data_IF_127505483936
#
_entry.id   IF_127505483936
#
_cell.length_a   1.000
_cell.length_b   1.000
_cell.length_c   1.000
_cell.angle_alpha   90.00
_cell.angle_beta   90.00
_cell.angle_gamma   90.00
#
_symmetry.space_group_name_H-M   'P 1'
#
loop_
_entity.id
_entity.type
_entity.pdbx_description
1 polymer ?
#
# COMPACT_ATOMS: atom_id res chain seq x y z
N UNK A 1 -2.92 23.73 -30.96
CA UNK A 1 -2.49 22.03 -30.17
C UNK A 1 -3.91 21.65 -30.20
N UNK A 2 -4.15 20.81 -31.65
CA UNK A 2 -5.35 20.30 -31.11
C UNK A 2 -5.82 19.61 -29.72
N UNK A 3 -7.22 18.85 -29.21
CA UNK A 3 -7.09 18.24 -28.20
C UNK A 3 -5.93 16.61 -28.26
N UNK A 4 -6.13 15.89 -29.48
CA UNK A 4 -5.92 14.77 -30.06
C UNK A 4 -4.26 15.08 -29.82
N UNK A 5 -3.72 16.17 -30.74
CA UNK A 5 -2.22 16.63 -30.76
C UNK A 5 -2.08 16.37 -28.88
N UNK A 6 -2.40 17.50 -28.12
CA UNK A 6 -1.79 16.81 -26.61
C UNK A 6 -2.09 15.93 -26.40
N UNK A 7 -2.88 14.94 -25.99
CA UNK A 7 -2.81 13.74 -26.15
C UNK A 7 -1.80 12.45 -26.41
N UNK A 8 -2.13 12.90 -27.54
CA UNK A 8 -0.56 12.00 -28.55
C UNK A 8 1.08 11.89 -27.78
N UNK A 9 0.73 13.46 -28.03
CA UNK A 9 2.08 14.06 -27.33
C UNK A 9 2.41 14.13 -25.55
N UNK A 10 1.74 14.11 -25.00
CA UNK A 10 1.70 14.71 -23.60
C UNK A 10 1.17 13.19 -22.68
N UNK A 11 -0.33 12.49 -23.23
CA UNK A 11 -0.87 11.49 -22.77
C UNK A 11 0.09 10.52 -22.05
N UNK A 12 0.76 10.36 -22.20
CA UNK A 12 1.27 8.75 -21.84
C UNK A 12 2.17 9.29 -20.35
N UNK A 13 2.79 10.36 -20.26
CA UNK A 13 3.77 10.33 -19.16
C UNK A 13 2.40 10.86 -18.45
N UNK A 14 1.58 11.56 -18.67
CA UNK A 14 0.11 11.79 -18.02
C UNK A 14 -0.39 10.44 -17.04
N UNK A 15 -0.83 9.73 -18.10
CA UNK A 15 -1.33 8.75 -17.26
C UNK A 15 -0.24 7.39 -16.37
N UNK A 16 0.66 7.36 -16.88
CA UNK A 16 1.62 6.79 -15.95
C UNK A 16 1.82 7.25 -14.82
N UNK A 17 1.68 8.63 -14.73
CA UNK A 17 1.67 9.08 -13.41
C UNK A 17 0.06 9.15 -12.56
N UNK A 18 -0.55 9.24 -13.16
CA UNK A 18 -1.90 8.64 -12.61
C UNK A 18 -1.84 7.49 -11.92
N UNK A 19 -1.10 6.50 -12.70
CA UNK A 19 -1.04 5.27 -11.86
C UNK A 19 0.04 5.48 -10.91
N UNK A 20 1.10 5.93 -11.07
CA UNK A 20 1.96 6.05 -9.93
C UNK A 20 0.89 6.96 -8.83
N UNK A 21 0.40 7.96 -9.07
CA UNK A 21 -0.33 8.56 -7.72
C UNK A 21 -1.32 7.99 -7.41
N UNK A 22 -1.93 6.87 -8.00
CA UNK A 22 -3.12 5.91 -7.29
C UNK A 22 -2.07 5.07 -6.84
N UNK A 23 -1.08 4.26 -7.02
CA UNK A 23 -0.27 3.48 -6.35
C UNK A 23 -0.25 3.54 -4.95
N UNK A 24 0.74 5.03 -4.81
CA UNK A 24 0.86 5.85 -3.48
C UNK A 24 -0.01 5.87 -3.16
N UNK A 25 -1.22 6.86 -3.57
CA UNK A 25 -2.34 7.29 -2.92
C UNK A 25 -3.55 6.34 -2.07
N UNK A 26 -3.62 5.21 -2.67
CA UNK A 26 -5.19 4.72 -2.38
C UNK A 26 -3.98 3.18 -1.56
N UNK A 27 -3.36 3.24 -1.66
CA UNK A 27 -2.23 2.05 -0.75
C UNK A 27 -1.83 2.66 0.74
N UNK A 28 -1.85 4.31 0.58
CA UNK A 28 -1.28 4.80 1.60
C UNK A 28 -2.32 5.08 2.74
N UNK A 29 -2.95 5.36 1.65
CA UNK A 29 -4.65 5.82 2.25
C UNK A 29 -5.13 4.69 3.34
N UNK A 30 -5.01 3.35 2.31
CA UNK A 30 -5.72 2.50 3.48
C UNK A 30 -4.67 2.02 4.49
N UNK A 31 -3.01 2.11 4.26
CA UNK A 31 -2.65 1.75 5.66
C UNK A 31 -2.49 3.07 6.36
N UNK A 32 -2.86 4.15 6.71
CA UNK A 32 -2.98 5.49 7.15
C UNK A 32 -4.29 4.94 8.08
N UNK A 33 -5.18 4.56 7.39
CA UNK A 33 -6.40 4.20 8.01
C UNK A 33 -6.54 2.91 9.02
N UNK A 34 -5.61 1.75 8.54
CA UNK A 34 -5.13 0.64 9.22
C UNK A 34 -4.66 0.80 10.74
N UNK A 35 -3.68 1.27 10.11
CA UNK A 35 -2.80 1.88 11.48
C UNK A 35 -3.70 2.43 12.62
N UNK A 36 -4.50 3.99 12.53
CA UNK A 36 -5.35 4.36 12.91
C UNK A 36 -6.40 3.68 14.12
N UNK A 37 -6.94 2.57 12.68
CA UNK A 37 -8.10 1.37 13.87
C UNK A 37 -6.77 0.67 14.96
N UNK A 38 -5.67 0.45 14.56
CA UNK A 38 -5.13 -0.40 15.53
C UNK A 38 -4.45 0.82 16.85
N UNK A 39 -4.42 1.55 16.57
CA UNK A 39 -3.55 2.89 17.18
C UNK A 39 -4.41 3.18 18.09
N UNK A 40 -6.20 3.01 17.50
CA UNK A 40 -7.16 3.70 18.95
C UNK A 40 -7.40 2.72 19.55
N UNK A 41 -7.23 1.14 19.46
CA UNK A 41 -7.18 -0.04 20.62
C UNK A 41 -6.35 0.22 21.64
N UNK A 42 -4.89 0.36 20.66
CA UNK A 42 -3.59 0.35 21.59
C UNK A 42 -3.76 1.32 22.73
N UNK A 43 -4.01 2.88 22.13
CA UNK A 43 -3.87 3.91 22.82
C UNK A 43 -5.10 3.65 24.39
N UNK A 44 -6.23 2.66 24.30
CA UNK A 44 -7.08 2.18 25.00
C UNK A 44 -6.47 1.32 26.11
N UNK A 45 -5.71 0.60 25.77
CA UNK A 45 -4.62 -0.29 26.45
C UNK A 45 -3.35 0.26 27.46
N UNK A 46 -3.12 1.29 26.41
CA UNK A 46 -1.60 1.88 27.15
C UNK A 46 -1.86 3.45 28.39
N UNK A 47 -2.95 3.37 28.37
CA UNK A 47 -3.83 4.31 29.63
C UNK A 47 -3.40 3.79 30.62
N UNK A 48 -3.85 2.34 30.67
CA UNK A 48 -3.97 1.39 32.06
C UNK A 48 -2.44 0.41 32.18
N UNK A 49 -1.58 -0.01 31.34
CA UNK A 49 -0.38 -0.73 30.98
C UNK A 49 0.19 -0.04 29.99
N UNK A 50 0.95 0.93 30.27
CA UNK A 50 2.08 1.22 29.54
C UNK A 50 3.48 0.79 29.32
N UNK A 51 3.67 -0.57 30.17
CA UNK A 51 4.69 -1.37 29.73
C UNK A 51 4.40 -2.63 28.24
N UNK A 52 3.15 -2.41 28.10
CA UNK A 52 3.15 -3.06 26.63
C UNK A 52 2.95 -2.44 25.63
N UNK A 53 3.60 -0.85 25.53
CA UNK A 53 4.24 -0.01 24.64
C UNK A 53 4.76 -1.35 23.20
N UNK A 54 5.67 -2.17 23.59
CA UNK A 54 6.67 -2.96 22.20
C UNK A 54 6.12 -3.53 22.06
N UNK A 55 4.75 -4.20 22.30
CA UNK A 55 3.93 -5.60 22.02
C UNK A 55 2.60 -4.57 21.14
N UNK A 56 2.02 -3.34 21.12
CA UNK A 56 1.19 -3.13 20.77
C UNK A 56 1.51 -2.00 19.60
N UNK A 57 2.90 -1.59 19.47
CA UNK A 57 3.72 -1.43 18.80
C UNK A 57 3.59 -2.39 17.28
N UNK A 58 4.50 -3.13 17.45
CA UNK A 58 4.23 -4.54 16.82
C UNK A 58 2.42 -4.46 16.00
N UNK A 59 1.62 -4.79 16.44
CA UNK A 59 0.28 -4.98 15.76
C UNK A 59 -0.01 -3.82 15.48
N UNK A 60 0.62 -2.34 15.80
CA UNK A 60 0.00 -1.14 15.10
C UNK A 60 0.50 -1.21 13.83
N UNK A 61 1.89 -1.06 13.45
CA UNK A 61 2.79 -1.31 12.54
C UNK A 61 2.41 -2.01 11.51
N UNK A 62 1.70 -3.05 12.10
CA UNK A 62 1.60 -4.28 10.70
C UNK A 62 0.62 -3.90 9.16
N UNK A 63 -0.32 -2.68 9.46
CA UNK A 63 -0.89 -2.42 8.29
C UNK A 63 -0.36 -0.89 7.45
N UNK A 64 0.79 -1.29 7.84
CA UNK A 64 1.82 0.05 7.40
C UNK A 64 2.50 -0.30 5.72
N UNK A 65 2.55 -1.75 5.92
CA UNK A 65 3.48 -2.19 4.72
C UNK A 65 2.60 -2.01 3.07
N UNK A 66 1.20 -1.90 3.30
CA UNK A 66 0.95 -1.91 1.99
C UNK A 66 1.07 -0.37 1.53
N UNK A 67 1.21 0.99 2.07
CA UNK A 67 1.60 2.01 1.56
C UNK A 67 3.20 2.18 0.96
N UNK A 68 3.73 1.45 1.62
CA UNK A 68 5.51 0.77 1.11
C UNK A 68 5.54 0.41 -0.23
N UNK A 69 4.23 -0.68 -0.42
CA UNK A 69 4.23 -1.51 -1.33
C UNK A 69 4.00 -0.21 -2.83
N UNK A 70 3.02 0.31 -2.42
CA UNK A 70 2.33 1.54 -3.35
C UNK A 70 3.43 2.52 -3.66
N UNK A 71 4.73 3.04 -2.89
CA UNK A 71 5.51 3.62 -3.22
C UNK A 71 6.81 2.99 -4.07
N UNK A 72 6.90 1.43 -3.60
CA UNK A 72 8.19 0.84 -4.03
C UNK A 72 7.32 0.90 -5.76
N UNK A 73 6.39 0.67 -6.20
CA UNK A 73 6.24 0.14 -7.64
C UNK A 73 5.65 1.98 -8.25
N UNK A 74 5.61 2.92 -7.45
CA UNK A 74 5.88 4.62 -7.86
C UNK A 74 7.08 4.44 -8.33
N UNK A 75 8.19 4.56 -7.33
CA UNK A 75 9.27 4.52 -7.61
C UNK A 75 10.27 3.63 -8.90
N UNK A 76 9.45 2.52 -8.90
CA UNK A 76 9.74 1.72 -10.03
C UNK A 76 9.26 2.43 -11.66
N UNK A 77 8.20 2.89 -11.61
CA UNK A 77 7.08 3.42 -12.82
C UNK A 77 8.15 4.51 -13.23
N UNK A 78 8.72 5.06 -12.14
CA UNK A 78 9.25 6.80 -12.42
C UNK A 78 10.98 6.15 -13.23
N UNK A 79 11.45 5.10 -12.96
CA UNK A 79 12.68 4.61 -13.74
C UNK A 79 12.50 4.39 -15.02
N UNK A 80 11.18 3.96 -15.80
CA UNK A 80 10.03 3.56 -16.88
C UNK A 80 9.85 4.79 -17.83
N UNK A 81 9.45 5.57 -17.21
CA UNK A 81 8.62 7.07 -17.69
C UNK A 81 9.78 8.01 -17.96
N UNK A 82 10.93 7.96 -18.33
CA UNK A 82 11.72 9.27 -18.73
C UNK A 82 11.64 10.38 -17.01
N UNK A 83 11.32 10.03 -15.93
CA UNK A 83 11.49 11.38 -14.78
C UNK A 83 13.07 11.16 -14.56
N UNK A 84 13.57 10.22 -14.18
CA UNK A 84 15.32 10.52 -13.93
C UNK A 84 15.95 10.70 -14.79
N UNK A 85 15.58 10.80 -16.10
CA UNK A 85 16.28 11.09 -17.71
C UNK A 85 15.50 9.96 -18.64
N UNK A 86 15.77 9.40 -19.74
CA UNK A 86 15.16 8.99 -20.69
C UNK A 86 13.69 9.55 -21.23
N UNK A 87 13.00 8.88 -22.54
CA UNK A 87 12.27 9.37 -23.24
C UNK A 87 11.00 9.07 -22.60
N UNK A 88 9.97 9.87 -22.98
CA UNK A 88 8.45 10.14 -22.55
C UNK A 88 7.48 8.58 -23.26
N UNK A 89 7.02 8.12 -21.92
CA UNK A 89 6.48 6.75 -22.75
C UNK A 89 5.15 7.09 -23.68
N UNK A 90 5.12 6.44 -24.86
CA UNK A 90 4.08 7.02 -25.68
C UNK A 90 2.38 6.78 -25.36
N UNK A 91 1.82 7.15 -25.69
CA UNK A 91 0.27 7.09 -24.67
C UNK A 91 -0.33 5.96 -24.91
N UNK A 92 -0.27 4.70 -25.36
CA UNK A 92 -0.36 3.45 -25.53
C UNK A 92 0.27 2.40 -23.96
N UNK A 93 1.27 2.67 -24.12
CA UNK A 93 2.41 2.36 -22.86
C UNK A 93 2.13 3.05 -21.53
N UNK A 94 1.75 4.79 -21.74
CA UNK A 94 1.54 5.29 -20.52
C UNK A 94 0.31 4.67 -19.88
N UNK A 95 -0.73 4.17 -20.62
CA UNK A 95 -2.54 3.53 -20.12
C UNK A 95 -1.71 1.98 -19.83
N UNK A 96 -0.70 1.02 -20.38
CA UNK A 96 -0.67 0.15 -19.80
C UNK A 96 0.15 0.20 -18.27
N UNK A 97 0.59 1.29 -17.56
CA UNK A 97 1.73 1.42 -16.92
C UNK A 97 0.51 2.12 -15.82
N UNK A 98 -0.48 2.60 -16.34
CA UNK A 98 -1.74 3.04 -15.35
C UNK A 98 -2.73 1.50 -15.03
N UNK A 99 -2.61 0.80 -15.33
CA UNK A 99 -3.22 -0.96 -15.44
C UNK A 99 -2.25 -0.90 -14.79
N UNK A 100 -0.69 -1.10 -14.57
CA UNK A 100 0.46 -2.05 -13.78
C UNK A 100 -0.40 -1.30 -12.62
N UNK A 101 -0.34 0.20 -12.25
CA UNK A 101 -0.24 0.35 -11.21
C UNK A 101 -1.87 0.12 -10.04
N UNK A 102 -2.68 -0.44 -10.61
CA UNK A 102 -4.07 -0.61 -10.20
C UNK A 102 -4.34 -1.93 -8.91
N UNK A 103 -3.54 -2.98 -9.58
CA UNK A 103 -3.47 -4.13 -8.37
C UNK A 103 -2.81 -3.90 -6.96
N UNK A 104 -1.54 -2.98 -7.05
CA UNK A 104 -1.58 -2.39 -5.51
C UNK A 104 -2.18 -1.95 -4.96
N UNK A 105 -2.93 -0.69 -5.83
CA UNK A 105 -3.22 0.66 -5.32
C UNK A 105 -4.84 -0.06 -4.74
N UNK A 106 -5.11 -0.72 -5.20
CA UNK A 106 -6.76 -1.40 -5.06
C UNK A 106 -6.76 -2.50 -3.92
N UNK A 107 -5.76 -3.65 -3.54
CA UNK A 107 -5.32 -4.23 -2.80
C UNK A 107 -4.78 -3.98 -1.53
N UNK A 108 -3.68 -2.96 -1.68
CA UNK A 108 -3.24 -2.09 -0.56
C UNK A 108 -4.16 -1.61 -0.05
N UNK A 109 -4.94 -0.54 -0.77
CA UNK A 109 -6.15 -0.14 0.37
C UNK A 109 -6.95 -0.81 0.89
N UNK A 110 -7.82 -1.40 0.60
CA UNK A 110 -8.78 -2.37 1.01
C UNK A 110 -7.96 -3.75 2.23
N UNK A 111 -6.72 -4.51 2.30
CA UNK A 111 -6.09 -5.12 2.64
C UNK A 111 -5.46 -4.77 4.14
N UNK A 112 -4.90 -2.94 4.07
CA UNK A 112 -4.26 -2.48 5.38
C UNK A 112 -5.40 -2.45 6.29
N UNK A 113 -6.79 -2.04 5.56
CA UNK A 113 -7.95 -1.52 6.43
C UNK A 113 -8.10 -3.08 7.20
N UNK A 114 -8.23 -3.73 6.57
CA UNK A 114 -8.85 -5.16 6.89
C UNK A 114 -8.14 -5.65 7.91
N UNK A 115 -6.36 -5.55 7.56
CA UNK A 115 -5.44 -5.90 8.80
C UNK A 115 -5.49 -5.25 9.69
N UNK A 116 -5.75 -4.10 9.36
CA UNK A 116 -5.95 -3.01 10.47
C UNK A 116 -7.14 -3.50 11.98
N UNK A 117 -8.35 -3.96 11.07
CA UNK A 117 -9.24 -4.38 11.90
C UNK A 117 -8.39 -5.89 12.98
N UNK A 118 -7.98 -6.60 11.97
CA UNK A 118 -7.94 -7.94 13.07
C UNK A 118 -6.41 -7.88 13.28
N UNK A 119 -5.52 -6.80 13.65
CA UNK A 119 -4.59 -6.35 14.57
C UNK A 119 -5.22 -5.66 15.39
N UNK A 120 -6.58 -4.73 15.71
CA UNK A 120 -7.09 -4.21 16.51
C UNK A 120 -7.85 -5.61 17.85
N UNK A 121 -8.42 -6.77 17.02
CA UNK A 121 -8.77 -7.45 17.66
C UNK A 121 -7.76 -8.17 18.58
N UNK A 122 -6.29 -8.33 18.54
CA UNK A 122 -5.33 -8.68 18.69
C UNK A 122 -4.88 -7.74 19.82
N UNK A 123 -4.98 -6.32 19.73
CA UNK A 123 -4.90 -5.82 21.16
C UNK A 123 -5.20 -6.57 22.21
N UNK A 124 -6.81 -6.72 21.84
CA UNK A 124 -7.45 -7.72 23.13
C UNK A 124 -7.05 -8.64 23.50
N UNK A 125 -6.23 -9.42 22.66
CA UNK A 125 -5.17 -11.06 22.96
C UNK A 125 -4.50 -10.71 24.20
N UNK A 126 -3.55 -9.30 23.62
CA UNK A 126 -2.31 -8.74 24.57
C UNK A 126 -3.29 -7.95 25.78
N UNK A 127 -3.94 -7.82 25.95
CA UNK A 127 -4.65 -6.98 27.07
C UNK A 127 -4.97 -8.30 28.17
N UNK A 128 -5.51 -9.53 27.55
CA UNK A 128 -6.16 -10.68 28.70
C UNK A 128 -4.98 -11.66 28.26
N UNK A 129 -4.27 -12.09 27.45
CA UNK A 129 -3.12 -13.01 27.69
C UNK A 129 -1.53 -12.59 26.78
N UNK A 130 -1.45 -11.87 27.33
CA UNK A 130 0.39 -10.92 26.76
C UNK A 130 1.11 -12.39 26.37
N UNK A 131 1.16 -13.45 26.59
CA UNK A 131 2.02 -14.14 26.32
C UNK A 131 1.90 -14.89 25.14
N UNK A 132 0.56 -14.21 24.50
CA UNK A 132 -0.33 -14.87 23.38
C UNK A 132 -0.06 -14.24 22.21
N UNK A 133 0.43 -12.85 22.21
CA UNK A 133 0.23 -11.73 21.44
C UNK A 133 0.59 -12.19 19.87
N UNK A 134 1.64 -12.84 19.68
CA UNK A 134 1.67 -13.63 18.55
C UNK A 134 0.72 -14.04 17.53
N UNK A 135 -0.02 -14.49 18.39
CA UNK A 135 -1.56 -15.35 17.87
C UNK A 135 -2.56 -14.28 17.27
N UNK A 136 -2.38 -12.92 17.64
CA UNK A 136 -2.65 -11.52 17.05
C UNK A 136 -1.83 -11.58 15.91
N UNK A 137 -0.92 -11.57 15.83
CA UNK A 137 0.02 -11.06 14.36
C UNK A 137 -0.04 -12.12 13.87
N UNK A 138 -0.12 -13.34 13.62
CA UNK A 138 -0.26 -14.39 12.46
C UNK A 138 -1.26 -14.11 11.87
N UNK A 139 -2.53 -13.83 12.68
CA UNK A 139 -4.15 -13.48 12.12
C UNK A 139 -4.15 -12.26 10.93
N UNK A 140 -3.27 -11.26 11.35
CA UNK A 140 -3.25 -9.91 10.85
C UNK A 140 -2.26 -10.13 9.53
N UNK A 141 -0.58 -10.99 9.53
CA UNK A 141 -0.36 -11.36 8.22
C UNK A 141 -1.32 -12.31 7.47
N UNK A 142 -2.06 -12.81 7.93
CA UNK A 142 -2.72 -14.22 7.26
C UNK A 142 -3.37 -12.52 5.62
N UNK A 143 -3.76 -11.69 6.19
CA UNK A 143 -4.46 -10.14 5.37
C UNK A 143 -3.61 -9.92 4.41
N UNK A 144 -2.45 -10.10 5.24
CA UNK A 144 -1.18 -8.94 4.38
C UNK A 144 -0.64 -10.01 2.81
N UNK A 145 -1.11 -11.11 3.11
CA UNK A 145 -0.86 -11.74 2.08
C UNK A 145 -1.56 -11.45 0.64
N UNK A 146 -2.65 -10.72 1.07
CA UNK A 146 -3.36 -10.46 -0.45
C UNK A 146 -2.89 -9.01 -1.10
N UNK A 147 -2.03 -8.34 -0.37
CA UNK A 147 -1.79 -7.37 -0.70
C UNK A 147 -0.58 -7.62 -1.17
N UNK A 148 0.60 -8.63 -0.98
CA UNK A 148 1.73 -9.29 -1.10
C UNK A 148 1.46 -9.56 -3.03
N UNK A 149 0.27 -10.27 -2.86
CA UNK A 149 -0.07 -10.55 -4.56
C UNK A 149 -0.33 -9.35 -4.84
N UNK A 150 -0.93 -8.18 -4.91
CA UNK A 150 -1.56 -6.95 -5.22
C UNK A 150 0.04 -6.65 -5.82
N UNK A 151 0.76 -5.94 -4.74
CA UNK A 151 2.40 -5.83 -5.30
C UNK A 151 3.04 -6.93 -6.00
N UNK A 152 2.92 -8.01 -6.04
CA UNK A 152 3.99 -8.72 -6.92
C UNK A 152 2.90 -8.68 -8.48
N UNK A 153 2.25 -8.90 -8.63
CA UNK A 153 1.40 -8.45 -9.80
C UNK A 153 1.56 -7.04 -10.50
N UNK A 154 1.67 -6.26 -9.38
CA UNK A 154 2.22 -4.50 -10.01
C UNK A 154 3.51 -4.57 -10.62
N UNK A 155 4.52 -5.31 -9.62
CA UNK A 155 6.04 -5.31 -9.95
C UNK A 155 6.07 -6.18 -11.12
N UNK A 156 5.58 -7.17 -11.74
CA UNK A 156 5.72 -8.14 -12.74
C UNK A 156 5.39 -7.12 -14.13
N UNK A 157 3.75 -6.16 -13.72
CA UNK A 157 3.43 -5.79 -14.62
C UNK A 157 4.31 -4.56 -15.14
N UNK A 158 4.85 -3.88 -14.29
CA UNK A 158 5.47 -2.43 -14.19
C UNK A 158 6.96 -3.26 -15.34
N UNK A 159 7.53 -3.97 -14.77
CA UNK A 159 8.89 -4.89 -15.09
C UNK A 159 8.85 -4.91 -16.50
N UNK A 160 7.77 -5.78 -17.01
CA UNK A 160 7.73 -6.80 -18.10
C UNK A 160 7.06 -6.10 -19.17
N UNK A 161 6.19 -5.20 -18.69
CA UNK A 161 5.51 -4.31 -20.03
C UNK A 161 6.08 -3.47 -21.18
N UNK A 162 6.35 -3.83 -22.37
CA UNK A 162 6.89 -2.77 -23.42
C UNK A 162 5.55 -1.81 -23.93
#
# INVERSE_FOLDING_TARGET
>A
MTWIEFFVDKGGLIFALLGAALAVGLAGIGSAKGIGIVGEAASGLMTEEPEKFGSTFILVALPGTQGLYGFVIALLLFTRIGIFGGDAPTFELGLKYLMACLPVALAGWQSAIAQGKVAAAGVQILAKRPNDVMKGVIYAVMVETYAVLGFVASLFMVLFIK
#
